data_IF_362881823115
#
_entry.id   IF_362881823115
#
_cell.length_a   1.000
_cell.length_b   1.000
_cell.length_c   1.000
_cell.angle_alpha   90.00
_cell.angle_beta   90.00
_cell.angle_gamma   90.00
#
_symmetry.space_group_name_H-M   'P 1'
#
loop_
_entity.id
_entity.type
_entity.pdbx_description
1 polymer ?
#
# COMPACT_ATOMS: atom_id res chain seq x y z
N UNK A 1 -7.97 -2.28 9.51
CA UNK A 1 -7.56 -1.66 8.11
C UNK A 1 -7.77 -2.06 7.12
N UNK A 2 -7.98 -1.28 6.56
CA UNK A 2 -8.57 -1.98 4.63
C UNK A 2 -8.26 -0.87 3.69
N UNK A 3 -7.44 -1.45 2.78
CA UNK A 3 -6.49 -0.71 1.60
C UNK A 3 -7.20 -0.98 0.48
N UNK A 4 -7.72 -0.04 -0.08
CA UNK A 4 -8.38 0.07 -1.73
C UNK A 4 -7.01 0.28 -2.86
N UNK A 5 -7.44 -0.12 -3.75
CA UNK A 5 -6.41 0.68 -5.06
C UNK A 5 -7.58 0.81 -6.19
N UNK A 6 -7.09 2.27 -6.73
CA UNK A 6 -8.04 2.65 -7.76
C UNK A 6 -7.46 3.10 -8.67
N UNK A 7 -8.30 2.49 -10.25
CA UNK A 7 -7.74 3.29 -11.91
C UNK A 7 -8.95 4.06 -12.03
N UNK A 8 -8.59 4.99 -12.57
CA UNK A 8 -8.98 6.11 -13.30
C UNK A 8 -10.43 5.27 -14.69
N UNK A 9 -11.98 5.82 -14.13
CA UNK A 9 -12.45 5.26 -14.32
C UNK A 9 -12.93 4.16 -14.41
N UNK A 10 -12.68 3.51 -13.16
CA UNK A 10 -13.50 1.88 -12.78
C UNK A 10 -13.21 1.79 -11.17
N UNK A 11 -14.29 1.34 -10.74
CA UNK A 11 -14.32 1.12 -9.82
C UNK A 11 -13.35 0.76 -8.84
N UNK A 12 -12.93 1.04 -7.56
CA UNK A 12 -11.74 0.74 -6.41
C UNK A 12 -11.87 -0.89 -6.29
N UNK A 13 -10.69 -1.27 -6.45
CA UNK A 13 -10.63 -2.54 -5.96
C UNK A 13 -10.42 -2.57 -4.71
N UNK A 14 -11.05 -3.54 -3.44
CA UNK A 14 -10.50 -3.66 -2.02
C UNK A 14 -9.64 -4.79 -2.06
N UNK A 15 -8.78 -4.60 -1.38
CA UNK A 15 -7.51 -5.47 -1.46
C UNK A 15 -7.70 -6.64 0.04
N UNK A 16 -7.03 -7.95 0.04
CA UNK A 16 -7.15 -8.61 1.28
C UNK A 16 -6.15 -8.74 1.48
N UNK A 17 -6.08 -8.59 3.28
CA UNK A 17 -4.87 -8.79 3.69
C UNK A 17 -4.38 -10.38 3.75
N UNK A 18 -2.74 -10.11 3.40
CA UNK A 18 -2.01 -11.25 3.09
C UNK A 18 -1.54 -11.99 4.51
N UNK A 19 -1.67 -13.17 5.14
CA UNK A 19 -1.41 -13.45 6.33
C UNK A 19 -0.14 -14.49 6.00
N UNK A 20 0.88 -14.24 4.96
CA UNK A 20 2.01 -15.15 5.08
C UNK A 20 2.14 -14.93 3.20
N UNK A 21 1.61 -15.46 2.56
CA UNK A 21 1.79 -15.10 1.18
C UNK A 21 0.85 -13.84 -0.04
N UNK A 22 1.26 -13.40 -0.47
CA UNK A 22 1.48 -12.00 -1.05
C UNK A 22 0.87 -12.67 -2.58
N UNK A 23 -0.17 -12.10 -2.81
CA UNK A 23 -0.73 -12.62 -4.91
C UNK A 23 -1.78 -11.78 -5.06
N UNK A 24 -2.06 -11.99 -6.13
CA UNK A 24 -2.54 -10.64 -7.28
C UNK A 24 -4.21 -10.33 -5.89
N UNK A 25 -4.22 -9.18 -5.77
CA UNK A 25 -5.43 -8.58 -5.12
C UNK A 25 -5.19 -8.64 -3.67
N UNK A 26 -4.15 -8.49 -3.08
CA UNK A 26 -3.59 -8.98 -1.69
C UNK A 26 -2.31 -7.51 -1.16
N UNK A 27 -2.31 -7.46 0.14
CA UNK A 27 -1.39 -6.43 0.65
C UNK A 27 -0.84 -6.77 2.15
N UNK A 28 0.37 -6.84 2.54
CA UNK A 28 0.76 -6.71 3.77
C UNK A 28 1.27 -5.82 4.21
N UNK A 29 1.82 -5.63 5.18
CA UNK A 29 3.31 -4.91 6.10
C UNK A 29 4.18 -5.49 5.69
N UNK A 30 5.18 -5.07 5.21
CA UNK A 30 6.48 -5.27 4.81
C UNK A 30 7.45 -4.76 5.92
N UNK A 31 6.86 -3.72 6.82
CA UNK A 31 7.98 -3.10 7.71
C UNK A 31 7.17 -2.34 8.27
N UNK A 32 7.77 -2.35 10.02
CA UNK A 32 7.82 -1.21 10.96
C UNK A 32 8.85 -0.67 11.40
N UNK A 33 8.57 1.00 11.54
CA UNK A 33 9.57 1.66 12.52
C UNK A 33 8.73 3.09 13.01
N UNK A 34 9.60 3.33 14.10
CA UNK A 34 9.12 4.83 14.34
C UNK A 34 10.10 5.68 13.52
N UNK A 35 9.43 6.87 13.56
CA UNK A 35 9.75 8.35 12.90
C UNK A 35 11.35 8.66 13.66
N UNK A 36 11.03 8.70 15.08
CA UNK A 36 12.46 9.07 16.35
C UNK A 36 13.38 7.39 16.01
N UNK A 37 14.80 7.99 15.52
CA UNK A 37 15.58 6.90 15.76
C UNK A 37 15.85 6.07 16.50
N UNK A 38 15.80 7.24 18.22
CA UNK A 38 16.13 5.98 19.51
C UNK A 38 14.48 5.48 19.85
N UNK A 39 13.84 5.87 19.39
CA UNK A 39 12.41 4.53 19.22
C UNK A 39 11.93 3.81 18.68
N UNK A 40 11.59 2.34 18.98
CA UNK A 40 11.14 1.29 18.27
C UNK A 40 10.03 1.21 18.25
N UNK A 41 9.16 1.32 16.97
CA UNK A 41 8.19 0.20 16.61
C UNK A 41 7.81 -1.13 17.22
N UNK A 42 6.82 -1.26 17.76
CA UNK A 42 6.14 -2.20 18.20
C UNK A 42 6.17 -3.57 17.60
N UNK A 43 5.56 -4.92 17.41
CA UNK A 43 5.50 -5.69 16.38
C UNK A 43 4.14 -6.02 15.94
N UNK A 44 2.93 -5.55 16.99
CA UNK A 44 1.79 -5.37 16.69
C UNK A 44 1.03 -4.65 15.57
N UNK A 45 -0.13 -4.40 14.93
CA UNK A 45 -0.50 -4.17 13.45
C UNK A 45 -1.63 -3.07 13.82
N UNK A 46 -1.58 -2.30 15.14
CA UNK A 46 -1.76 -1.40 15.79
C UNK A 46 -0.73 0.00 15.05
N UNK A 47 -1.53 1.10 14.35
CA UNK A 47 -0.34 2.33 14.06
C UNK A 47 -0.59 2.94 15.04
N UNK A 48 0.95 3.30 15.78
CA UNK A 48 0.68 4.21 17.19
C UNK A 48 1.02 5.63 16.71
N UNK A 49 1.24 6.56 17.58
CA UNK A 49 1.62 7.78 17.37
C UNK A 49 2.99 7.85 17.46
N UNK A 50 3.62 7.82 15.71
CA UNK A 50 5.10 8.14 15.44
C UNK A 50 5.70 7.13 14.77
N UNK A 51 4.74 5.97 14.63
CA UNK A 51 5.03 5.08 13.69
C UNK A 51 4.92 5.12 12.68
N UNK A 52 5.09 4.14 11.64
CA UNK A 52 5.54 4.10 10.42
C UNK A 52 5.22 2.53 9.45
N UNK A 53 4.41 2.54 8.89
CA UNK A 53 4.28 1.10 7.72
C UNK A 53 4.70 1.18 6.73
N UNK A 54 5.34 0.16 6.22
CA UNK A 54 5.69 0.58 4.70
C UNK A 54 4.09 -0.93 3.76
N UNK A 55 3.88 -0.47 3.17
CA UNK A 55 2.69 -1.59 2.99
C UNK A 55 3.31 -2.23 1.52
N UNK A 56 3.10 -3.52 1.47
CA UNK A 56 2.96 -3.58 -0.19
C UNK A 56 2.01 -4.54 -0.42
N UNK A 57 1.86 -4.01 -1.70
CA UNK A 57 0.04 -4.30 -2.27
C UNK A 57 0.58 -4.85 -3.46
N UNK A 58 -0.42 -5.89 -4.12
CA UNK A 58 -0.10 -6.47 -5.34
C UNK A 58 -1.23 -6.34 -6.01
N UNK A 59 -2.01 -5.69 -7.40
CA UNK A 59 -3.53 -5.62 -7.44
C UNK A 59 -3.15 -6.41 -8.41
N UNK A 60 -4.85 -6.75 -8.63
CA UNK A 60 -5.13 -8.42 -9.51
C UNK A 60 -5.23 -7.33 -10.80
N UNK A 61 -4.98 -6.20 -11.03
CA UNK A 61 -4.65 -6.20 -12.28
C UNK A 61 -3.62 -5.07 -12.66
N UNK A 62 -3.03 -5.67 -13.76
CA UNK A 62 -2.39 -3.98 -14.06
C UNK A 62 -2.59 -2.94 -14.81
N UNK A 63 -1.93 -2.45 -13.98
CA UNK A 63 -1.77 -0.61 -14.41
C UNK A 63 -0.99 -0.05 -16.06
N UNK A 64 -1.83 0.55 -16.71
CA UNK A 64 -0.57 0.63 -17.87
C UNK A 64 0.01 2.13 -17.71
N UNK A 65 0.83 2.44 -18.27
CA UNK A 65 1.50 3.79 -19.06
C UNK A 65 -0.25 4.77 -19.07
N UNK A 66 0.66 6.23 -18.25
CA UNK A 66 -1.02 7.21 -18.38
C UNK A 66 -1.93 6.54 -17.58
N UNK A 67 -2.23 5.28 -17.28
CA UNK A 67 -3.50 5.46 -15.60
C UNK A 67 -2.94 6.42 -14.32
N UNK A 68 -4.14 6.71 -13.97
CA UNK A 68 -3.92 6.98 -12.43
C UNK A 68 -4.39 6.30 -11.84
N UNK A 69 -2.95 5.71 -10.87
CA UNK A 69 -2.98 4.93 -9.77
C UNK A 69 -3.57 5.55 -8.53
N UNK A 70 -4.54 5.27 -7.96
CA UNK A 70 -5.21 5.55 -6.56
C UNK A 70 -4.57 4.58 -5.38
N UNK A 71 -4.02 4.51 -4.22
CA UNK A 71 -4.37 4.14 -2.99
C UNK A 71 -5.08 4.87 -2.02
N UNK A 72 -5.76 3.97 -1.14
CA UNK A 72 -6.79 4.65 0.09
C UNK A 72 -6.52 4.02 1.01
N UNK A 73 -6.38 4.33 2.15
CA UNK A 73 -5.96 2.99 3.47
C UNK A 73 -7.41 3.92 4.70
N UNK A 74 -8.32 2.83 4.85
CA UNK A 74 -9.11 2.87 5.41
C UNK A 74 -8.54 2.83 6.84
N UNK A 75 -9.13 3.36 8.31
CA UNK A 75 -8.42 2.75 9.37
C UNK A 75 -10.43 3.58 10.23
N UNK A 76 -10.62 2.46 11.06
CA UNK A 76 -12.10 3.07 12.10
C UNK A 76 -11.77 3.62 12.07
N UNK A 77 -13.23 4.85 12.35
CA UNK A 77 -13.22 5.94 12.72
C UNK A 77 -12.13 7.12 12.55
N UNK A 78 -11.40 6.65 11.58
CA UNK A 78 -10.77 7.90 10.91
C UNK A 78 -11.40 7.89 9.39
N UNK A 79 -10.79 9.22 8.91
CA UNK A 79 -10.83 9.64 7.52
C UNK A 79 -9.48 9.10 6.94
N UNK A 80 -9.90 8.99 5.49
CA UNK A 80 -8.93 7.42 4.59
C UNK A 80 -7.42 8.68 4.11
N UNK A 81 -6.73 8.05 4.27
CA UNK A 81 -5.31 8.28 3.73
C UNK A 81 -5.44 8.18 2.46
N UNK A 82 -5.48 8.86 1.48
CA UNK A 82 -5.46 8.89 0.08
C UNK A 82 -3.97 9.37 -0.58
N UNK A 83 -3.50 8.50 -1.56
CA UNK A 83 -2.37 9.43 -2.55
C UNK A 83 -2.94 8.59 -4.01
N UNK A 84 -2.28 9.49 -5.19
CA UNK A 84 -2.59 8.96 -6.40
C UNK A 84 -1.33 9.61 -6.65
N UNK A 85 -0.85 8.55 -8.04
CA UNK A 85 -0.03 8.28 -9.24
C UNK A 85 -0.31 8.38 -10.57
N UNK A 86 0.26 9.07 -11.66
CA UNK A 86 0.27 8.77 -12.98
C UNK A 86 1.55 7.61 -13.33
N UNK A 87 0.98 6.60 -13.25
CA UNK A 87 1.79 5.56 -14.06
C UNK A 87 2.54 6.05 -15.40
N UNK A 88 3.37 6.40 -15.30
CA UNK A 88 4.64 6.57 -16.51
C UNK A 88 5.23 6.09 -17.69
N UNK A 89 5.09 7.15 -18.29
CA UNK A 89 5.56 6.11 -20.11
C UNK A 89 6.44 5.33 -20.31
N UNK A 90 7.58 5.56 -19.06
CA UNK A 90 8.40 4.33 -19.30
C UNK A 90 9.01 4.28 -17.74
N UNK A 91 8.39 2.60 -17.64
CA UNK A 91 9.10 2.14 -16.11
C UNK A 91 10.31 1.74 -16.79
N UNK A 92 11.57 2.07 -16.05
CA UNK A 92 12.72 1.41 -16.09
C UNK A 92 12.48 0.41 -15.02
N UNK A 93 12.69 -0.95 -15.09
CA UNK A 93 12.69 -1.85 -14.26
C UNK A 93 13.80 -1.78 -13.27
N UNK A 94 12.92 -1.37 -11.81
CA UNK A 94 13.93 -1.54 -10.82
C UNK A 94 14.20 -3.07 -10.15
N UNK A 95 15.45 -3.45 -10.66
CA UNK A 95 15.98 -4.34 -10.48
C UNK A 95 15.58 -5.50 -9.26
N UNK A 96 14.56 -6.55 -9.73
CA UNK A 96 14.96 -7.42 -8.73
C UNK A 96 15.72 -7.94 -7.71
N UNK A 97 15.90 -7.08 -6.36
CA UNK A 97 17.39 -7.77 -5.81
C UNK A 97 16.57 -9.00 -5.18
N UNK A 98 17.01 -10.23 -5.83
CA UNK A 98 16.39 -11.65 -5.47
C UNK A 98 16.61 -11.91 -3.69
#
# INVERSE_FOLDING_TARGET
MTVAIGRQGRAPELLIWADGSLHEGTWTIAGKRHRTLSEEADDDDLLEGGELFDLVLVPAAAFFPGDMLSVSVYVSGRNALSCSRTVPAGITPVMNLG
#
